data_IF_160293550595
#
_entry.id   IF_160293550595
#
_cell.length_a   1.000
_cell.length_b   1.000
_cell.length_c   1.000
_cell.angle_alpha   90.00
_cell.angle_beta   90.00
_cell.angle_gamma   90.00
#
_symmetry.space_group_name_H-M   'P 1'
#
loop_
_entity.id
_entity.type
_entity.pdbx_description
1 polymer ?
#
# COMPACT_ATOMS: atom_id res chain seq x y z
N UNK A 1 33.53 12.59 -44.87
CA UNK A 1 32.23 13.15 -43.85
C UNK A 1 31.58 12.43 -42.95
N UNK A 2 31.99 12.23 -41.43
CA UNK A 2 31.29 11.33 -40.88
C UNK A 2 30.33 11.89 -40.26
N UNK A 3 28.81 11.00 -40.46
CA UNK A 3 27.41 11.52 -39.64
C UNK A 3 27.19 11.05 -38.55
N UNK A 4 27.31 11.93 -37.30
CA UNK A 4 26.99 11.36 -36.05
C UNK A 4 25.50 11.06 -36.13
N UNK A 5 24.88 10.00 -35.84
CA UNK A 5 23.59 9.85 -35.09
C UNK A 5 23.36 10.25 -33.77
N UNK A 6 22.78 11.24 -33.44
CA UNK A 6 22.58 11.55 -32.19
C UNK A 6 21.42 10.70 -32.01
N UNK A 7 21.60 9.54 -30.96
CA UNK A 7 20.63 8.71 -30.21
C UNK A 7 19.67 9.75 -29.32
N UNK A 8 18.77 10.39 -29.15
CA UNK A 8 17.84 11.10 -28.39
C UNK A 8 17.40 9.98 -27.42
N UNK A 9 17.65 9.75 -26.09
CA UNK A 9 17.73 8.78 -24.92
C UNK A 9 16.02 10.07 -24.95
N UNK A 10 14.81 10.16 -25.32
CA UNK A 10 13.78 9.93 -24.84
C UNK A 10 13.44 8.69 -23.70
N UNK A 11 13.77 9.64 -22.22
CA UNK A 11 13.23 8.93 -21.40
C UNK A 11 11.96 9.57 -21.12
N UNK A 12 10.83 8.71 -21.96
CA UNK A 12 9.41 8.91 -21.74
C UNK A 12 9.58 8.48 -20.11
N UNK A 13 8.89 9.51 -19.51
CA UNK A 13 8.30 9.77 -18.10
C UNK A 13 6.79 9.11 -18.20
N UNK A 14 6.80 7.62 -19.08
CA UNK A 14 5.40 6.95 -18.50
C UNK A 14 6.03 6.65 -17.33
N UNK A 15 5.24 6.67 -16.14
CA UNK A 15 5.11 6.09 -15.05
C UNK A 15 4.73 4.87 -15.33
N UNK A 16 5.14 3.79 -15.89
CA UNK A 16 4.59 2.53 -15.98
C UNK A 16 3.84 2.09 -14.47
N UNK A 17 2.43 2.00 -14.31
CA UNK A 17 1.90 1.61 -13.15
C UNK A 17 2.19 0.38 -12.90
N UNK A 18 3.47 -0.09 -12.84
CA UNK A 18 4.00 -1.23 -12.32
C UNK A 18 3.14 -2.16 -10.48
N UNK A 19 2.33 -3.13 -11.24
CA UNK A 19 1.17 -3.35 -10.03
C UNK A 19 2.51 -3.88 -8.93
N UNK A 20 1.70 -3.78 -7.49
CA UNK A 20 2.96 -4.02 -6.53
C UNK A 20 2.92 -5.15 -6.77
N UNK A 21 4.21 -5.89 -6.59
CA UNK A 21 4.46 -7.38 -5.93
C UNK A 21 4.21 -7.92 -4.63
N UNK A 22 4.17 -8.92 -4.68
CA UNK A 22 3.03 -9.44 -3.05
C UNK A 22 4.88 -9.20 -2.19
N UNK A 23 5.91 -8.65 -2.78
CA UNK A 23 7.21 -8.84 -2.38
C UNK A 23 6.84 -7.36 -1.48
N UNK A 24 6.74 -6.40 -2.84
CA UNK A 24 6.24 -4.73 -2.40
C UNK A 24 5.25 -4.92 -1.13
N UNK A 25 4.02 -5.52 -1.20
CA UNK A 25 3.35 -5.36 -0.23
C UNK A 25 3.40 -5.90 1.14
N UNK A 26 4.64 -7.04 1.27
CA UNK A 26 4.88 -7.64 2.55
C UNK A 26 5.60 -6.63 2.76
N UNK A 27 6.86 -5.83 2.25
CA UNK A 27 7.67 -4.89 3.00
C UNK A 27 7.10 -3.32 3.30
N UNK A 28 6.08 -3.36 2.66
CA UNK A 28 4.81 -2.23 3.26
C UNK A 28 4.35 -2.59 4.59
N UNK A 29 3.92 -3.85 4.65
CA UNK A 29 3.16 -4.64 5.90
C UNK A 29 4.50 -4.28 7.32
N UNK A 30 5.10 -4.25 7.10
CA UNK A 30 6.94 -4.77 7.83
C UNK A 30 6.83 -3.42 8.14
N UNK A 31 6.43 -2.27 7.03
CA UNK A 31 6.99 -0.92 7.65
C UNK A 31 5.47 -0.29 8.61
N UNK A 32 4.94 -0.20 7.81
CA UNK A 32 3.60 -0.49 9.32
C UNK A 32 3.91 -0.79 10.17
N UNK A 33 3.93 -2.22 10.53
CA UNK A 33 4.47 -2.75 11.75
C UNK A 33 5.65 -1.80 12.98
N UNK A 34 6.85 -1.47 11.71
CA UNK A 34 7.82 -1.11 12.30
C UNK A 34 7.50 0.32 13.29
N UNK A 35 6.90 1.44 12.10
CA UNK A 35 6.22 2.49 12.46
C UNK A 35 5.31 2.87 14.00
N UNK A 36 4.33 1.46 13.79
CA UNK A 36 3.61 1.29 15.02
C UNK A 36 4.52 0.85 16.10
N UNK A 37 5.59 0.32 15.78
CA UNK A 37 6.40 0.03 17.71
C UNK A 37 7.35 1.85 18.13
N UNK A 38 7.78 1.96 16.87
CA UNK A 38 8.20 3.12 16.73
C UNK A 38 7.87 4.59 17.25
N UNK A 39 6.38 4.68 17.27
CA UNK A 39 5.15 5.73 17.52
C UNK A 39 4.62 5.35 18.80
N UNK A 40 5.26 4.59 19.23
CA UNK A 40 5.03 3.81 20.84
C UNK A 40 3.38 3.78 21.38
N UNK A 41 2.82 3.19 19.89
CA UNK A 41 1.22 3.05 19.73
C UNK A 41 1.02 2.03 20.77
N UNK A 42 0.82 2.09 22.10
CA UNK A 42 0.58 0.98 23.35
C UNK A 42 -1.22 0.85 23.17
N UNK A 43 -1.49 1.28 22.24
CA UNK A 43 -3.14 1.00 22.69
C UNK A 43 -3.98 1.15 21.45
N UNK A 44 -3.51 0.70 20.48
CA UNK A 44 -4.56 0.10 18.96
C UNK A 44 -4.27 -1.65 18.79
N UNK A 45 -4.17 -2.37 20.20
CA UNK A 45 -4.12 -3.42 20.10
C UNK A 45 -4.31 -4.10 18.90
N UNK A 46 -5.70 -4.22 18.50
CA UNK A 46 -6.31 -4.98 17.42
C UNK A 46 -5.54 -4.39 16.13
N UNK A 47 -5.14 -3.56 15.89
CA UNK A 47 -4.30 -2.46 14.93
C UNK A 47 -2.46 -3.56 14.48
N UNK A 48 -2.30 -3.44 15.58
CA UNK A 48 -0.74 -4.43 15.63
C UNK A 48 -0.92 -5.74 14.97
N UNK A 49 -2.11 -6.18 15.79
CA UNK A 49 -2.65 -7.26 15.79
C UNK A 49 -2.93 -7.87 14.30
N UNK A 50 -3.45 -7.10 13.41
CA UNK A 50 -4.14 -7.28 12.73
C UNK A 50 -3.18 -7.19 11.37
N UNK A 51 -2.02 -6.32 11.11
CA UNK A 51 -0.87 -5.98 10.39
C UNK A 51 0.09 -7.24 10.95
N UNK A 52 -0.11 -8.09 11.92
CA UNK A 52 0.48 -9.13 12.17
C UNK A 52 0.57 -10.61 11.70
N UNK A 53 -0.94 -10.21 11.45
CA UNK A 53 -2.10 -11.49 11.22
C UNK A 53 -2.12 -11.56 9.79
N UNK A 54 -1.61 -10.86 8.90
CA UNK A 54 -2.20 -10.35 7.74
C UNK A 54 -0.75 -10.33 6.96
N UNK A 55 0.53 -9.74 7.77
CA UNK A 55 2.09 -10.76 7.45
C UNK A 55 1.86 -12.25 7.61
N UNK A 56 1.41 -12.83 8.84
CA UNK A 56 1.52 -14.10 8.45
C UNK A 56 0.79 -15.28 7.68
N UNK A 57 -0.76 -14.58 7.43
CA UNK A 57 -1.67 -14.96 6.13
C UNK A 57 -0.52 -15.13 4.78
N UNK A 58 -0.44 -13.72 4.14
CA UNK A 58 0.92 -13.41 3.44
C UNK A 58 1.84 -14.72 3.14
N UNK A 59 2.49 -14.83 4.25
CA UNK A 59 3.78 -15.67 4.37
C UNK A 59 3.51 -17.06 4.15
N UNK A 60 2.03 -17.88 4.99
CA UNK A 60 1.35 -19.24 4.91
C UNK A 60 1.05 -19.28 3.63
N UNK A 61 0.20 -18.54 2.91
CA UNK A 61 -0.43 -19.09 1.83
C UNK A 61 0.42 -19.61 0.22
N UNK A 62 -0.37 -20.40 -0.24
CA UNK A 62 0.52 -21.52 -1.22
C UNK A 62 1.23 -20.35 -2.27
N UNK A 63 0.18 -19.65 -2.44
CA UNK A 63 0.29 -18.30 -3.69
C UNK A 63 -0.31 -17.08 -3.35
N UNK A 64 1.07 -16.12 -2.54
CA UNK A 64 1.26 -14.95 -2.07
C UNK A 64 0.69 -13.70 -2.83
N UNK A 65 0.69 -13.98 -4.22
CA UNK A 65 -0.18 -13.02 -5.46
C UNK A 65 -1.58 -12.98 -5.58
N UNK A 66 -1.78 -14.35 -5.60
CA UNK A 66 -3.58 -15.01 -5.67
C UNK A 66 -4.20 -14.10 -3.99
N UNK A 67 -3.55 -14.34 -3.14
CA UNK A 67 -3.85 -14.08 -1.58
C UNK A 67 -4.08 -12.51 -1.50
N UNK A 68 -3.11 -11.90 -2.49
CA UNK A 68 -3.35 -10.67 -2.62
C UNK A 68 -4.28 -9.67 -2.76
N UNK A 69 -4.67 -10.68 -4.27
CA UNK A 69 -5.74 -10.16 -4.98
C UNK A 69 -6.79 -10.29 -3.80
N UNK A 70 -6.98 -11.72 -3.44
CA UNK A 70 -8.87 -12.18 -2.95
C UNK A 70 -8.48 -11.26 -1.47
N UNK A 71 -7.75 -10.77 -0.82
CA UNK A 71 -7.50 -9.70 0.49
C UNK A 71 -8.75 -8.42 -0.18
N UNK A 72 -7.50 -7.97 -1.37
CA UNK A 72 -7.88 -6.83 -1.81
C UNK A 72 -9.05 -6.86 -2.13
N UNK A 73 -9.92 -8.01 -3.04
CA UNK A 73 -11.14 -7.84 -3.19
C UNK A 73 -12.31 -8.12 -2.09
N UNK A 74 -11.86 -8.53 -1.29
CA UNK A 74 -12.02 -8.62 0.43
C UNK A 74 -12.85 -7.49 0.96
N UNK A 75 -11.34 -6.60 0.99
CA UNK A 75 -11.30 -5.38 1.58
C UNK A 75 -12.12 -3.82 0.94
N UNK A 76 -11.81 -4.18 -0.47
CA UNK A 76 -12.20 -3.10 -1.64
C UNK A 76 -13.27 -3.75 -2.42
N UNK A 77 -14.13 -4.25 -1.74
CA UNK A 77 -15.00 -5.46 -3.39
C UNK A 77 -15.82 -4.51 -4.72
N UNK A 78 -15.65 -2.96 -4.41
CA UNK A 78 -15.95 -2.35 -5.36
C UNK A 78 -15.63 -0.95 -5.16
N UNK A 79 -15.70 0.48 -6.06
CA UNK A 79 -15.06 1.54 -6.73
C UNK A 79 -15.60 2.09 -5.09
N UNK A 80 -17.27 1.86 -5.06
CA UNK A 80 -18.26 2.56 -4.40
C UNK A 80 -17.40 2.65 -2.88
N UNK A 81 -17.03 1.19 -2.83
CA UNK A 81 -16.85 0.91 -0.95
C UNK A 81 -15.34 1.91 -0.87
N UNK A 82 -14.57 1.77 -1.94
CA UNK A 82 -12.96 1.98 -2.02
C UNK A 82 -13.07 3.59 -1.88
N UNK A 83 -13.66 4.26 -2.43
CA UNK A 83 -14.13 5.63 -2.41
C UNK A 83 -14.90 6.01 -0.86
N UNK A 84 -15.77 5.30 -0.46
CA UNK A 84 -16.03 6.08 1.01
C UNK A 84 -15.18 5.70 2.03
N UNK A 85 -14.15 4.55 1.64
CA UNK A 85 -13.17 4.51 2.89
C UNK A 85 -12.00 5.77 2.70
N UNK A 86 -11.62 6.24 1.04
CA UNK A 86 -10.97 7.17 1.38
C UNK A 86 -11.62 8.39 1.56
N UNK A 87 -12.54 8.57 1.51
CA UNK A 87 -12.98 9.41 2.04
C UNK A 87 -13.82 9.75 3.01
N UNK A 88 -13.67 8.62 4.07
CA UNK A 88 -13.60 8.66 5.64
C UNK A 88 -12.27 8.78 5.99
N UNK A 89 -11.68 8.60 5.82
CA UNK A 89 -9.92 8.77 6.42
C UNK A 89 -9.64 9.84 6.04
N UNK A 90 -10.04 10.91 4.92
CA UNK A 90 -9.59 12.29 4.54
C UNK A 90 -10.25 13.01 5.60
N UNK A 91 -11.88 12.55 5.49
CA UNK A 91 -12.43 13.86 6.84
C UNK A 91 -11.94 13.19 7.96
N UNK A 92 -11.48 12.10 8.31
CA UNK A 92 -11.10 11.63 9.78
C UNK A 92 -10.22 12.58 10.03
N UNK A 93 -8.84 12.55 9.04
CA UNK A 93 -7.86 13.16 9.49
C UNK A 93 -7.45 14.91 9.23
N UNK A 94 -8.52 14.95 8.80
CA UNK A 94 -8.42 16.66 7.94
C UNK A 94 -9.62 17.32 9.27
N UNK A 95 -10.52 16.70 10.11
CA UNK A 95 -11.66 17.36 11.03
C UNK A 95 -10.55 17.78 12.53
N UNK A 96 -9.15 16.65 12.80
CA UNK A 96 -8.28 17.28 14.02
C UNK A 96 -7.83 19.20 13.74
N UNK A 97 -7.61 19.56 12.96
CA UNK A 97 -7.34 21.03 12.44
C UNK A 97 -8.12 21.77 12.72
N UNK A 98 -9.70 21.67 12.95
CA UNK A 98 -10.99 22.45 13.10
C UNK A 98 -11.31 22.93 14.70
N UNK A 99 -10.41 22.06 15.43
CA UNK A 99 -11.04 22.79 16.93
C UNK A 99 -9.64 23.02 17.20
N UNK A 100 -9.94 25.22 17.09
CA UNK A 100 -8.96 25.63 17.70
C UNK A 100 -9.92 27.06 18.04
#
# INVERSE_FOLDING_TARGET
MSTTIQTTNQISTETETCLPTWQDIEKSIIDVLRAGNFYNKDRNIGFMDYYKKLLDELRQSEDQEQYIIDKARSLLPNEEIYDTKLKAFSNSYYKIFHYR
#
